data_IF_937078181518
#
_entry.id   IF_937078181518
#
_cell.length_a   1.000
_cell.length_b   1.000
_cell.length_c   1.000
_cell.angle_alpha   90.00
_cell.angle_beta   90.00
_cell.angle_gamma   90.00
#
_symmetry.space_group_name_H-M   'P 1'
#
loop_
_entity.id
_entity.type
_entity.pdbx_description
1 polymer ?
#
# COMPACT_ATOMS: atom_id res chain seq x y z
N UNK A 1 -5.06 13.42 13.86
CA UNK A 1 -4.33 12.02 14.41
C UNK A 1 -3.09 12.68 13.88
N UNK A 2 -1.63 13.68 14.14
CA UNK A 2 -0.66 14.04 13.60
C UNK A 2 0.71 12.60 13.49
N UNK A 3 0.01 11.89 12.41
CA UNK A 3 1.32 10.91 12.55
C UNK A 3 2.75 11.71 11.39
N UNK A 4 3.54 11.44 11.85
CA UNK A 4 4.77 12.40 11.33
C UNK A 4 4.80 11.42 9.76
N UNK A 5 5.22 11.99 8.69
CA UNK A 5 4.91 11.49 7.69
C UNK A 5 5.97 10.62 7.10
N UNK A 6 6.93 10.77 7.34
CA UNK A 6 7.91 9.62 7.90
C UNK A 6 7.69 8.09 8.02
N UNK A 7 6.54 8.13 8.84
CA UNK A 7 5.73 6.95 9.51
C UNK A 7 4.68 6.25 8.48
N UNK A 8 4.22 7.47 8.18
CA UNK A 8 3.17 6.93 6.44
C UNK A 8 3.95 6.49 5.57
N UNK A 9 5.10 6.72 5.25
CA UNK A 9 5.88 6.07 4.11
C UNK A 9 6.46 4.85 4.29
N UNK A 10 7.00 4.39 5.82
CA UNK A 10 6.93 3.06 6.20
C UNK A 10 5.74 1.97 6.00
N UNK A 11 4.77 2.61 6.72
CA UNK A 11 3.30 2.00 6.33
C UNK A 11 2.73 1.64 4.82
N UNK A 12 3.15 2.48 4.01
CA UNK A 12 3.43 2.50 2.83
C UNK A 12 4.02 1.27 1.97
N UNK A 13 5.41 1.29 2.45
CA UNK A 13 6.36 0.28 2.30
C UNK A 13 6.28 -0.92 2.47
N UNK A 14 5.52 -1.19 4.01
CA UNK A 14 4.86 -2.56 3.91
C UNK A 14 3.51 -3.09 3.69
N UNK A 15 3.14 -2.41 3.36
CA UNK A 15 1.67 -2.24 3.00
C UNK A 15 1.59 -2.70 1.17
N UNK A 16 2.84 -2.23 0.58
CA UNK A 16 3.05 -2.61 -0.56
C UNK A 16 4.14 -3.83 -0.81
N UNK A 17 4.54 -4.42 0.04
CA UNK A 17 5.36 -5.19 0.40
C UNK A 17 6.78 -4.86 -0.07
N UNK A 18 7.22 -3.80 -0.18
CA UNK A 18 8.69 -2.42 -0.66
C UNK A 18 9.51 -2.24 -0.11
N UNK A 19 9.41 -2.93 1.30
CA UNK A 19 10.86 -2.49 2.30
C UNK A 19 11.63 -2.57 2.22
N UNK A 20 12.44 -2.95 1.75
CA UNK A 20 13.98 -3.17 1.05
C UNK A 20 13.98 -1.86 -0.10
N UNK A 21 12.76 -1.66 -1.03
CA UNK A 21 13.41 -0.90 -1.94
C UNK A 21 12.85 0.23 -1.45
N UNK A 22 11.53 0.60 -0.37
CA UNK A 22 11.96 1.69 0.51
C UNK A 22 13.58 1.95 1.48
N UNK A 23 13.96 1.44 1.55
CA UNK A 23 15.16 1.15 2.70
C UNK A 23 16.48 2.25 1.73
N UNK A 24 16.19 1.83 -0.06
CA UNK A 24 17.04 2.47 -0.31
C UNK A 24 17.13 3.70 -0.59
N UNK A 25 16.13 4.29 -0.49
CA UNK A 25 15.98 6.02 -0.10
C UNK A 25 16.28 6.23 1.36
N UNK A 26 17.31 7.63 1.60
CA UNK A 26 17.44 7.89 3.12
C UNK A 26 16.21 9.03 2.99
N UNK A 27 15.57 8.40 3.52
CA UNK A 27 14.28 9.62 4.64
C UNK A 27 14.74 10.46 5.37
N UNK A 28 15.51 9.86 5.90
CA UNK A 28 16.67 10.53 6.98
C UNK A 28 16.40 11.11 8.23
N UNK A 29 16.88 11.69 9.00
CA UNK A 29 16.32 13.10 10.07
C UNK A 29 15.31 14.02 9.21
N UNK A 30 15.22 14.33 7.75
CA UNK A 30 14.91 15.79 7.62
C UNK A 30 13.30 15.56 7.93
N UNK A 31 12.98 16.55 8.24
CA UNK A 31 11.57 17.53 7.98
C UNK A 31 10.68 17.47 6.90
N UNK A 32 9.79 17.21 6.51
CA UNK A 32 9.10 17.07 5.65
C UNK A 32 7.68 18.27 6.10
N UNK A 33 7.99 18.87 5.07
CA UNK A 33 6.54 19.99 5.14
C UNK A 33 5.43 19.42 4.74
N UNK A 34 5.28 18.24 3.54
CA UNK A 34 4.27 17.50 3.39
C UNK A 34 4.43 16.17 3.09
N UNK A 35 3.24 15.16 3.23
CA UNK A 35 3.45 14.26 1.88
C UNK A 35 3.99 14.48 0.25
N UNK A 36 3.94 15.37 -0.13
CA UNK A 36 3.98 15.22 -1.38
C UNK A 36 5.81 15.97 -1.49
N UNK A 37 6.37 16.26 -0.91
CA UNK A 37 7.69 16.44 -0.41
C UNK A 37 8.24 15.66 -0.28
N UNK A 38 7.92 14.14 0.83
CA UNK A 38 8.13 13.12 0.55
C UNK A 38 8.27 12.12 -0.11
N UNK A 39 7.08 12.02 -0.94
CA UNK A 39 6.97 10.87 -2.11
C UNK A 39 7.56 12.11 -3.46
N UNK A 40 7.91 13.28 -3.79
CA UNK A 40 8.73 14.17 -4.56
C UNK A 40 10.29 13.49 -4.24
N UNK A 41 10.98 13.31 -2.83
CA UNK A 41 11.53 13.50 -3.17
C UNK A 41 12.19 11.79 -2.92
N UNK A 42 11.58 10.73 -2.78
CA UNK A 42 11.80 9.46 -2.96
C UNK A 42 11.45 8.95 -4.69
N UNK A 43 10.82 9.89 -5.08
CA UNK A 43 10.58 9.56 -7.03
C UNK A 43 11.54 10.02 -7.36
N UNK A 44 11.83 11.14 -7.00
CA UNK A 44 13.61 11.75 -7.62
C UNK A 44 14.46 11.17 -7.80
N UNK A 45 14.61 10.58 -6.16
CA UNK A 45 15.58 9.23 -5.79
C UNK A 45 15.64 8.07 -7.39
N UNK A 46 14.40 7.37 -6.27
CA UNK A 46 14.49 6.21 -7.69
C UNK A 46 14.39 6.80 -8.96
N UNK A 47 13.89 7.68 -9.36
CA UNK A 47 14.13 8.04 -11.33
C UNK A 47 15.49 8.28 -11.21
N UNK A 48 16.48 8.41 -10.46
CA UNK A 48 17.82 9.03 -10.40
C UNK A 48 18.38 7.88 -10.65
N UNK A 49 18.43 6.68 -9.79
CA UNK A 49 19.15 5.79 -9.70
C UNK A 49 18.32 4.73 -10.94
N UNK A 50 17.25 4.78 -11.41
CA UNK A 50 16.97 4.25 -12.78
C UNK A 50 17.62 5.19 -13.70
N UNK A 51 17.60 5.88 -14.05
CA UNK A 51 18.85 6.81 -15.15
C UNK A 51 20.09 5.90 -14.93
N UNK A 52 20.50 5.86 -14.11
CA UNK A 52 21.72 5.77 -13.68
C UNK A 52 22.23 4.04 -13.71
N UNK A 53 21.44 3.52 -13.52
CA UNK A 53 21.02 1.79 -13.95
C UNK A 53 21.31 1.28 -15.02
N UNK A 54 20.39 2.44 -15.98
CA UNK A 54 19.64 1.78 -17.54
C UNK A 54 17.96 1.40 -17.13
N UNK A 55 17.60 2.72 -17.82
CA UNK A 55 15.77 2.80 -17.45
C UNK A 55 15.90 1.01 -18.11
N UNK A 56 14.17 0.37 -18.09
CA UNK A 56 13.66 -0.53 -18.55
C UNK A 56 13.36 -0.27 -19.84
N UNK A 57 13.41 -1.53 -20.87
CA UNK A 57 13.09 -1.59 -22.40
C UNK A 57 12.46 -2.59 -22.31
N UNK A 58 11.83 -2.54 -23.61
CA UNK A 58 10.87 -4.14 -23.95
C UNK A 58 10.41 -3.28 -25.77
N UNK A 59 10.61 -4.81 -26.23
CA UNK A 59 10.38 -5.04 -28.11
C UNK A 59 9.65 -4.38 -28.01
N UNK A 60 9.26 -3.03 -28.82
CA UNK A 60 7.77 -2.56 -29.32
C UNK A 60 7.96 -3.14 -31.03
N UNK A 61 6.66 -3.11 -31.34
CA UNK A 61 6.59 -3.76 -32.59
C UNK A 61 6.14 -2.30 -33.64
N UNK A 62 6.95 -2.47 -34.74
CA UNK A 62 7.19 -1.05 -35.22
C UNK A 62 6.78 -1.47 -36.45
N UNK A 63 6.11 -0.59 -37.04
CA UNK A 63 6.05 -0.25 -38.79
C UNK A 63 5.94 0.72 -39.84
N UNK A 64 7.03 0.53 -40.36
CA UNK A 64 7.51 1.96 -40.96
C UNK A 64 8.15 1.59 -42.20
N UNK A 65 8.73 2.39 -43.31
CA UNK A 65 8.73 2.70 -44.23
C UNK A 65 10.48 3.22 -44.24
N UNK A 66 11.25 1.79 -44.41
CA UNK A 66 12.80 2.04 -44.28
C UNK A 66 13.44 2.04 -45.63
N UNK A 67 14.70 2.26 -45.84
CA UNK A 67 15.73 2.10 -46.72
C UNK A 67 16.44 0.46 -46.31
N UNK A 68 16.06 -0.29 -47.33
CA UNK A 68 16.57 -1.80 -47.42
C UNK A 68 15.45 -2.89 -46.72
N UNK A 69 16.04 -3.92 -45.97
CA UNK A 69 14.93 -4.73 -45.28
C UNK A 69 15.06 -4.66 -43.85
N UNK A 70 14.30 -4.71 -43.24
CA UNK A 70 14.66 -5.32 -41.28
C UNK A 70 13.32 -6.03 -40.73
N UNK A 71 13.41 -7.04 -40.51
CA UNK A 71 12.48 -7.91 -39.66
C UNK A 71 11.39 -8.27 -40.95
N UNK A 72 10.37 -8.08 -40.83
CA UNK A 72 9.15 -8.65 -41.74
C UNK A 72 8.81 -7.84 -42.67
N UNK A 73 9.09 -8.06 -44.23
CA UNK A 73 8.40 -7.18 -45.59
C UNK A 73 7.40 -6.87 -45.44
N UNK A 74 6.30 -6.23 -45.82
CA UNK A 74 4.87 -5.99 -46.08
C UNK A 74 5.02 -5.57 -47.49
N UNK A 75 5.18 -6.77 -48.27
CA UNK A 75 5.14 -6.23 -50.24
C UNK A 75 4.37 -5.46 -50.35
N UNK A 76 2.54 -5.98 -49.50
CA UNK A 76 1.41 -5.09 -50.44
C UNK A 76 1.18 -3.78 -50.37
N UNK A 77 1.64 -3.21 -48.87
CA UNK A 77 2.18 -1.79 -48.20
C UNK A 77 3.41 -1.54 -49.18
N UNK A 78 4.38 -2.26 -49.27
CA UNK A 78 5.02 -1.41 -50.03
C UNK A 78 4.95 -0.92 -51.58
N UNK A 79 4.39 -2.01 -52.25
CA UNK A 79 3.79 -1.97 -53.69
C UNK A 79 2.55 -1.07 -53.65
N UNK A 80 1.66 -0.88 -52.52
CA UNK A 80 0.71 0.18 -52.77
C UNK A 80 1.25 1.70 -53.11
N UNK A 81 2.26 1.75 -51.96
CA UNK A 81 2.40 3.38 -51.27
C UNK A 81 3.88 3.37 -52.89
N UNK A 82 3.92 2.38 -53.90
CA UNK A 82 5.12 2.74 -54.53
C UNK A 82 6.76 2.81 -53.78
N UNK A 83 6.95 2.39 -52.79
CA UNK A 83 7.95 2.80 -51.74
C UNK A 83 9.42 2.12 -52.48
N UNK A 84 8.93 1.10 -53.39
CA UNK A 84 10.32 0.96 -54.60
C UNK A 84 10.75 1.69 -55.33
N UNK A 85 10.23 2.60 -55.82
CA UNK A 85 10.67 4.09 -56.70
C UNK A 85 11.90 5.08 -55.95
N UNK A 86 11.68 4.80 -54.58
CA UNK A 86 12.47 5.89 -53.98
C UNK A 86 13.70 4.95 -53.46
N UNK A 87 13.68 3.25 -53.30
CA UNK A 87 14.13 2.62 -52.78
C UNK A 87 14.32 2.39 -50.98
N UNK A 88 12.69 2.30 -50.78
CA UNK A 88 12.35 2.26 -49.86
C UNK A 88 11.47 1.00 -49.53
N UNK A 89 11.31 0.28 -48.46
CA UNK A 89 10.41 -0.94 -48.12
C UNK A 89 9.50 -0.44 -46.90
N UNK A 90 8.47 -1.41 -46.73
CA UNK A 90 7.72 -0.80 -45.72
C UNK A 90 7.66 -2.35 -44.98
N UNK A 91 8.70 -2.31 -43.55
CA UNK A 91 8.79 -2.90 -43.20
C UNK A 91 8.19 -3.03 -41.68
N UNK A 92 7.95 -4.56 -40.56
CA UNK A 92 7.43 -4.76 -39.30
C UNK A 92 8.74 -5.33 -38.72
N UNK A 93 9.22 -5.04 -37.58
CA UNK A 93 10.14 -5.61 -36.69
C UNK A 93 10.76 -4.90 -35.33
N UNK A 94 10.61 -5.38 -34.45
CA UNK A 94 10.89 -5.39 -33.09
C UNK A 94 12.15 -4.58 -32.78
N UNK A 95 11.66 -3.21 -32.24
CA UNK A 95 12.91 -2.71 -31.26
C UNK A 95 12.88 -2.29 -30.31
N UNK A 96 14.26 -2.64 -29.29
CA UNK A 96 14.20 -2.54 -28.36
C UNK A 96 14.37 -0.85 -27.54
N UNK A 97 13.13 -0.51 -27.38
CA UNK A 97 12.51 0.92 -26.90
C UNK A 97 12.97 1.36 -25.42
N UNK A 98 12.82 2.40 -24.85
CA UNK A 98 12.77 2.89 -23.33
C UNK A 98 11.38 3.33 -23.50
N UNK A 99 10.22 3.88 -24.84
CA UNK A 99 8.95 4.24 -24.73
C UNK A 99 8.39 2.95 -24.41
N UNK A 100 8.16 2.62 -22.83
CA UNK A 100 7.44 1.71 -22.13
C UNK A 100 7.06 2.51 -21.35
N UNK A 101 5.20 1.31 -20.75
CA UNK A 101 4.26 2.27 -19.93
C UNK A 101 5.25 2.35 -18.71
N UNK A 102 5.96 1.64 -17.62
CA UNK A 102 6.38 2.39 -16.77
C UNK A 102 6.72 3.78 -16.83
N UNK A 103 7.64 3.75 -17.74
CA UNK A 103 8.62 5.21 -18.44
C UNK A 103 7.96 6.14 -18.19
N UNK A 104 7.01 5.65 -18.80
CA UNK A 104 5.53 6.82 -19.54
C UNK A 104 4.82 7.36 -18.31
N UNK A 105 4.65 6.27 -17.00
CA UNK A 105 4.25 6.94 -16.13
C UNK A 105 5.55 7.69 -15.04
N UNK A 106 6.38 7.55 -15.10
CA UNK A 106 7.68 7.72 -14.48
C UNK A 106 7.41 9.05 -14.85
N UNK A 107 8.09 9.65 -16.08
CA UNK A 107 7.72 10.88 -16.65
C UNK A 107 6.68 12.22 -16.43
N UNK A 108 5.63 11.10 -16.62
CA UNK A 108 4.22 12.07 -16.64
C UNK A 108 3.66 12.23 -15.02
N UNK A 109 4.42 11.58 -13.94
CA UNK A 109 4.07 11.67 -12.79
C UNK A 109 5.26 13.11 -12.46
N UNK A 110 6.78 12.73 -12.86
CA UNK A 110 7.14 14.06 -12.64
C UNK A 110 7.46 15.31 -13.27
N UNK A 111 6.23 15.30 -14.41
CA UNK A 111 5.87 16.23 -15.21
C UNK A 111 4.82 17.47 -14.18
N UNK A 112 3.58 16.34 -13.63
CA UNK A 112 2.72 16.58 -12.93
C UNK A 112 3.15 17.32 -11.40
N UNK A 113 4.27 16.88 -10.99
CA UNK A 113 4.53 17.39 -9.24
C UNK A 113 5.17 18.71 -10.04
N UNK A 114 5.36 18.99 -11.15
CA UNK A 114 6.37 20.80 -11.53
C UNK A 114 5.31 21.74 -11.78
N UNK A 115 3.69 21.08 -11.20
CA UNK A 115 2.61 21.63 -11.36
C UNK A 115 1.99 22.06 -9.98
N UNK A 116 2.78 21.12 -8.74
CA UNK A 116 2.21 21.46 -7.73
C UNK A 116 2.34 22.63 -6.75
N UNK A 117 1.73 23.17 -5.74
CA UNK A 117 1.87 24.34 -5.58
C UNK A 117 2.48 24.57 -4.27
N UNK A 118 2.25 23.85 -3.35
CA UNK A 118 2.86 23.29 -2.19
C UNK A 118 3.93 22.23 -2.17
N UNK A 119 4.81 22.33 -2.87
CA UNK A 119 5.46 21.19 -3.37
C UNK A 119 6.84 21.94 -3.16
N UNK A 120 8.07 21.81 -2.29
CA UNK A 120 9.14 22.22 -2.31
C UNK A 120 9.82 22.81 -3.21
N UNK A 121 10.05 23.66 -3.94
CA UNK A 121 10.87 24.78 -4.76
C UNK A 121 12.16 23.52 -5.20
N UNK A 122 13.04 22.95 -4.25
CA UNK A 122 14.25 21.72 -4.76
C UNK A 122 13.92 20.76 -5.22
N UNK A 123 13.13 19.91 -4.92
CA UNK A 123 11.79 19.03 -4.80
C UNK A 123 11.20 19.06 -6.76
N UNK A 124 10.88 20.50 -6.61
CA UNK A 124 10.36 20.71 -7.91
C UNK A 124 11.35 20.68 -9.17
N UNK A 125 11.95 21.61 -8.61
CA UNK A 125 13.25 21.59 -9.92
C UNK A 125 13.95 20.07 -9.98
N UNK A 126 14.45 19.59 -9.45
CA UNK A 126 14.67 18.12 -9.48
C UNK A 126 13.99 17.31 -10.09
N UNK A 127 12.73 17.44 -10.01
CA UNK A 127 11.43 16.54 -11.01
C UNK A 127 11.68 17.16 -12.12
N UNK A 128 11.72 18.13 -13.01
CA UNK A 128 11.63 19.11 -13.99
C UNK A 128 13.17 18.49 -14.39
N UNK A 129 14.28 18.33 -13.82
CA UNK A 129 15.51 17.84 -14.82
C UNK A 129 15.55 16.32 -14.90
N UNK A 130 14.79 15.67 -14.02
CA UNK A 130 14.62 14.37 -14.30
C UNK A 130 13.43 14.21 -15.73
N UNK A 131 12.68 14.85 -15.72
CA UNK A 131 11.56 14.45 -16.86
C UNK A 131 12.13 14.79 -17.99
N UNK A 132 13.16 16.28 -17.87
CA UNK A 132 13.96 16.48 -19.53
C UNK A 132 15.44 15.28 -20.11
N UNK A 133 15.58 14.60 -19.13
CA UNK A 133 16.20 13.78 -19.31
C UNK A 133 15.50 11.98 -20.13
N UNK A 134 14.62 12.24 -19.65
CA UNK A 134 13.61 11.01 -20.08
C UNK A 134 13.25 11.62 -21.54
N UNK A 135 13.91 11.70 -22.20
CA UNK A 135 13.75 12.56 -23.40
C UNK A 135 13.44 11.20 -24.80
N UNK A 136 13.99 10.11 -24.72
CA UNK A 136 13.23 9.12 -25.27
C UNK A 136 12.24 8.07 -24.98
N UNK A 137 11.47 8.77 -23.82
CA UNK A 137 10.48 8.32 -23.34
C UNK A 137 8.85 9.38 -24.00
N UNK A 138 7.81 8.72 -24.47
CA UNK A 138 6.80 9.74 -24.37
C UNK A 138 5.89 10.34 -23.84
N UNK A 139 5.67 11.73 -23.96
CA UNK A 139 4.65 12.61 -23.17
C UNK A 139 2.86 11.90 -23.06
N UNK A 140 2.76 11.11 -22.28
CA UNK A 140 1.16 10.85 -21.96
C UNK A 140 0.50 11.15 -20.93
N UNK A 141 -0.92 11.07 -21.30
CA UNK A 141 -1.51 11.72 -19.91
C UNK A 141 -1.33 10.40 -19.02
N UNK A 142 -1.14 10.60 -17.67
CA UNK A 142 -1.27 9.98 -16.54
C UNK A 142 -2.92 9.37 -16.21
N UNK A 143 -3.43 8.33 -16.22
CA UNK A 143 -4.74 8.03 -16.40
C UNK A 143 -4.37 6.67 -16.05
N UNK A 144 -5.45 5.86 -14.55
CA UNK A 144 -6.16 4.70 -14.53
C UNK A 144 -5.57 3.79 -14.81
N UNK A 145 -5.97 3.75 -16.77
CA UNK A 145 -5.71 2.19 -17.42
C UNK A 145 -4.08 2.44 -17.80
N UNK A 146 -3.24 3.04 -17.74
CA UNK A 146 -1.98 2.89 -18.16
C UNK A 146 -1.35 1.95 -16.82
N UNK A 147 -1.83 2.49 -15.78
CA UNK A 147 -1.13 1.89 -14.84
C UNK A 147 -1.52 -0.17 -14.53
N UNK A 148 -2.73 -0.25 -15.57
CA UNK A 148 -2.98 -1.89 -15.59
C UNK A 148 -2.55 -1.85 -16.76
N UNK A 149 -2.02 -1.65 -18.06
CA UNK A 149 -0.83 -2.31 -18.79
C UNK A 149 0.60 -2.87 -18.29
N UNK A 150 1.02 -2.02 -16.85
CA UNK A 150 2.81 -2.21 -17.09
C UNK A 150 2.37 -4.11 -16.24
N UNK A 151 3.85 -4.51 -17.39
CA UNK A 151 3.95 -5.79 -16.28
C UNK A 151 5.35 -6.01 -15.64
N UNK A 152 4.97 -6.21 -14.31
CA UNK A 152 5.95 -6.05 -13.32
C UNK A 152 6.83 -7.50 -13.33
N UNK A 153 7.96 -8.07 -13.17
CA UNK A 153 8.72 -8.83 -13.38
C UNK A 153 9.42 -9.17 -12.01
N UNK A 154 10.00 -10.15 -11.59
CA UNK A 154 10.57 -10.12 -10.78
C UNK A 154 12.37 -8.97 -10.19
N UNK A 155 12.49 -9.21 -11.70
CA UNK A 155 13.53 -8.12 -11.81
C UNK A 155 13.61 -6.88 -11.33
N UNK A 156 12.23 -6.13 -11.71
CA UNK A 156 12.35 -5.37 -11.95
C UNK A 156 11.10 -4.34 -10.58
N UNK A 157 11.29 -5.01 -9.31
CA UNK A 157 10.78 -5.02 -7.96
C UNK A 157 10.69 -3.36 -7.90
N UNK A 158 11.74 -2.58 -7.84
CA UNK A 158 12.11 -1.40 -7.81
C UNK A 158 10.98 -0.31 -8.67
N UNK A 159 10.67 -0.91 -9.63
CA UNK A 159 9.55 0.01 -10.57
C UNK A 159 8.18 -0.30 -9.66
N UNK A 160 8.05 -1.33 -9.50
CA UNK A 160 7.04 -1.86 -8.80
C UNK A 160 6.38 -0.59 -7.61
N UNK A 161 7.63 -0.34 -6.91
CA UNK A 161 7.79 0.40 -5.85
C UNK A 161 7.48 1.73 -6.21
N UNK A 162 8.31 2.46 -7.34
CA UNK A 162 8.21 3.52 -8.05
C UNK A 162 6.86 3.73 -8.62
N UNK A 163 6.42 2.96 -9.20
CA UNK A 163 4.75 3.28 -9.45
C UNK A 163 3.52 3.10 -8.85
N UNK A 164 4.16 2.07 -7.29
CA UNK A 164 3.00 2.49 -6.32
C UNK A 164 3.18 3.92 -5.73
N UNK A 165 3.98 4.40 -5.82
CA UNK A 165 4.23 6.32 -5.53
C UNK A 165 3.43 6.94 -6.33
N UNK A 166 3.50 6.52 -7.89
CA UNK A 166 3.14 7.26 -8.71
C UNK A 166 1.28 7.47 -8.33
N UNK A 167 1.32 6.31 -8.69
CA UNK A 167 -0.30 6.06 -8.34
C UNK A 167 -0.59 6.49 -6.91
N UNK A 168 -0.17 6.49 -5.86
CA UNK A 168 -0.28 7.21 -4.79
C UNK A 168 -0.55 8.90 -4.91
N UNK A 169 0.09 9.38 -5.60
CA UNK A 169 0.57 10.79 -6.12
C UNK A 169 -0.48 11.23 -7.58
N UNK A 170 -0.85 10.27 -7.91
CA UNK A 170 -2.01 10.70 -9.11
C UNK A 170 -3.39 10.67 -8.53
N UNK A 171 -3.43 9.64 -7.53
CA UNK A 171 -4.78 9.65 -6.57
C UNK A 171 -5.06 10.53 -5.96
N UNK A 172 -4.20 11.55 -5.17
CA UNK A 172 -4.37 12.56 -4.84
C UNK A 172 -3.98 13.71 -4.85
N UNK A 173 -3.57 14.14 -6.52
CA UNK A 173 -3.75 15.29 -7.00
C UNK A 173 -4.95 15.71 -7.76
N UNK A 174 -4.93 17.12 -7.21
CA UNK A 174 -6.69 17.74 -7.55
C UNK A 174 -5.95 18.61 -8.22
N UNK A 175 -6.16 18.37 -9.53
CA UNK A 175 -5.76 19.34 -10.59
C UNK A 175 -6.73 20.65 -10.98
N UNK A 176 -6.06 21.73 -11.17
CA UNK A 176 -6.95 22.70 -11.22
C UNK A 176 -6.77 22.80 -12.97
N UNK A 177 -7.48 22.59 -13.96
CA UNK A 177 -7.50 22.85 -15.03
C UNK A 177 -7.57 24.54 -15.79
N UNK A 178 -8.08 25.35 -14.88
CA UNK A 178 -8.22 26.67 -15.09
C UNK A 178 -6.94 27.74 -15.02
N UNK A 179 -6.16 27.26 -13.72
CA UNK A 179 -5.02 27.71 -13.11
C UNK A 179 -4.09 26.89 -13.70
N UNK A 180 -4.05 25.98 -14.39
CA UNK A 180 -3.15 25.05 -14.49
C UNK A 180 -2.38 24.90 -13.48
N UNK A 181 -2.94 24.88 -12.46
CA UNK A 181 -1.83 24.53 -11.00
C UNK A 181 -2.37 22.95 -10.31
N UNK A 182 -1.81 22.42 -9.44
CA UNK A 182 -2.17 21.33 -8.76
C UNK A 182 -1.83 21.66 -6.88
N UNK A 183 -3.17 20.80 -6.39
CA UNK A 183 -2.90 20.44 -5.04
C UNK A 183 -2.86 19.26 -4.64
N UNK A 184 -2.31 18.72 -3.64
CA UNK A 184 -2.07 17.60 -3.14
C UNK A 184 -2.67 17.55 -2.20
N UNK A 185 -3.31 16.57 -1.96
CA UNK A 185 -4.90 16.37 -0.81
C UNK A 185 -3.83 15.21 0.50
N UNK A 186 -3.70 15.36 1.22
CA UNK A 186 -3.28 15.11 2.46
C UNK A 186 -3.99 14.01 3.06
N UNK A 187 -3.89 13.11 2.77
CA UNK A 187 -5.08 11.86 2.79
C UNK A 187 -4.69 11.34 4.82
N UNK A 188 -3.99 11.71 5.25
CA UNK A 188 -3.85 11.66 6.85
C UNK A 188 -5.03 12.00 7.56
N UNK A 189 -5.74 12.43 6.84
CA UNK A 189 -6.79 13.05 7.46
C UNK A 189 -8.48 12.41 7.11
N UNK A 190 -8.04 11.41 6.20
CA UNK A 190 -9.03 10.46 5.69
C UNK A 190 -9.10 9.06 6.55
N UNK A 191 -9.62 9.18 7.97
CA UNK A 191 -9.99 7.61 8.29
C UNK A 191 -10.19 6.79 7.79
N UNK A 192 -10.85 6.78 6.85
CA UNK A 192 -10.83 5.27 5.65
C UNK A 192 -9.78 4.62 5.38
N UNK A 193 -9.43 5.54 4.59
CA UNK A 193 -7.96 5.53 3.38
C UNK A 193 -6.61 5.07 4.65
N UNK A 194 -6.43 5.87 5.96
CA UNK A 194 -5.86 5.55 7.01
C UNK A 194 -5.93 3.83 7.74
N UNK A 195 -7.47 3.91 7.60
CA UNK A 195 -7.89 2.83 8.29
C UNK A 195 -7.17 1.71 7.52
N UNK A 196 -7.41 1.42 6.34
CA UNK A 196 -7.25 0.61 5.20
C UNK A 196 -5.49 0.31 4.69
N UNK A 197 -5.47 1.55 5.17
CA UNK A 197 -3.46 1.29 5.06
C UNK A 197 -2.91 1.04 6.25
N UNK A 198 -3.55 1.14 8.02
CA UNK A 198 -3.04 0.57 8.76
C UNK A 198 -3.16 -1.05 8.91
N UNK A 199 -4.88 -1.44 8.46
CA UNK A 199 -4.70 -2.53 8.15
C UNK A 199 -4.12 -3.68 7.68
N UNK A 200 -3.47 -3.20 6.50
CA UNK A 200 -2.44 -3.59 5.09
C UNK A 200 -1.42 -3.95 5.67
N UNK A 201 -1.12 -2.87 6.50
CA UNK A 201 0.83 -2.71 7.02
C UNK A 201 0.85 -3.35 8.23
N UNK A 202 -0.27 -3.71 9.40
CA UNK A 202 -0.14 -4.61 10.47
C UNK A 202 0.18 -6.36 9.61
N UNK A 203 -0.95 -6.20 8.62
CA UNK A 203 -0.96 -7.66 7.84
C UNK A 203 0.58 -8.13 7.57
N UNK A 204 0.95 -6.82 6.60
CA UNK A 204 2.27 -7.13 5.88
C UNK A 204 3.67 -7.70 6.37
N UNK A 205 3.01 -6.91 8.08
CA UNK A 205 4.29 -6.49 9.09
C UNK A 205 4.44 -8.17 9.20
N UNK A 206 3.36 -8.57 9.92
CA UNK A 206 2.92 -9.71 10.75
C UNK A 206 3.81 -11.36 9.64
N UNK A 207 2.88 -11.10 8.30
CA UNK A 207 3.70 -11.58 7.04
C UNK A 207 5.04 -11.56 7.29
N UNK A 208 5.52 -10.86 7.29
CA UNK A 208 7.37 -10.41 7.10
C UNK A 208 8.72 -10.91 8.67
N UNK A 209 7.67 -10.43 9.56
CA UNK A 209 8.62 -9.85 11.34
C UNK A 209 8.01 -11.03 11.76
N UNK A 210 6.93 -12.18 11.77
CA UNK A 210 6.63 -13.58 12.10
C UNK A 210 7.11 -14.63 11.82
N UNK A 211 6.48 -16.00 12.34
CA UNK A 211 6.27 -17.22 12.26
C UNK A 211 5.29 -17.34 12.14
N UNK A 212 4.44 -16.59 12.24
CA UNK A 212 3.00 -17.28 11.82
C UNK A 212 2.56 -17.23 10.66
N UNK A 213 1.40 -18.27 9.94
CA UNK A 213 0.59 -18.19 8.89
C UNK A 213 -0.41 -17.02 8.94
N UNK A 214 -0.59 -15.96 8.34
CA UNK A 214 -1.38 -14.69 8.16
C UNK A 214 -2.06 -15.17 7.01
N UNK A 215 -3.39 -14.72 7.45
CA UNK A 215 -4.52 -15.00 6.72
C UNK A 215 -5.72 -13.77 6.90
N UNK A 216 -6.78 -13.66 5.71
CA UNK A 216 -8.08 -12.79 6.30
C UNK A 216 -9.08 -13.27 5.73
N UNK A 217 -9.36 -15.06 6.74
CA UNK A 217 -10.84 -15.61 6.01
C UNK A 217 -11.48 -15.07 6.01
N UNK A 218 -13.23 -15.26 5.93
CA UNK A 218 -14.37 -15.15 6.35
C UNK A 218 -14.55 -16.15 7.07
N UNK A 219 -15.37 -15.75 8.32
CA UNK A 219 -15.58 -16.72 9.12
C UNK A 219 -17.75 -16.51 8.64
N UNK A 220 -18.17 -17.89 8.86
CA UNK A 220 -19.27 -18.26 8.71
C UNK A 220 -20.39 -17.84 10.57
N UNK A 221 -21.54 -18.06 10.33
CA UNK A 221 -21.89 -18.12 11.68
C UNK A 221 -22.40 -19.29 11.87
N UNK A 222 -21.93 -19.70 13.06
CA UNK A 222 -21.89 -21.23 13.30
C UNK A 222 -23.34 -21.61 13.89
N UNK A 223 -23.54 -22.68 13.45
CA UNK A 223 -25.00 -22.93 13.35
C UNK A 223 -26.06 -22.70 13.17
N UNK A 224 -25.69 -21.39 12.18
CA UNK A 224 -27.01 -20.73 11.62
C UNK A 224 -27.93 -21.00 10.81
N UNK A 225 -29.16 -21.31 11.27
CA UNK A 225 -30.47 -21.96 11.03
C UNK A 225 -31.53 -20.77 10.31
N UNK A 226 -32.00 -20.73 9.21
CA UNK A 226 -32.96 -19.79 8.16
C UNK A 226 -34.08 -20.25 7.28
N UNK A 227 -34.90 -19.80 7.78
CA UNK A 227 -36.59 -20.22 6.87
C UNK A 227 -36.10 -19.64 5.31
N UNK A 228 -36.22 -20.46 4.57
CA UNK A 228 -36.43 -20.54 3.51
C UNK A 228 -35.01 -20.14 2.27
N UNK A 229 -35.18 -18.83 1.95
CA UNK A 229 -33.91 -18.06 1.63
C UNK A 229 -33.46 -17.08 2.63
N UNK A 230 -33.80 -17.02 4.02
CA UNK A 230 -33.29 -15.94 4.74
C UNK A 230 -31.89 -15.87 5.00
N UNK A 231 -31.30 -17.14 4.95
CA UNK A 231 -30.03 -17.28 5.07
C UNK A 231 -28.87 -17.00 4.42
N UNK A 232 -29.40 -16.23 2.70
CA UNK A 232 -28.30 -15.78 1.94
C UNK A 232 -28.38 -14.01 2.37
N UNK A 233 -29.11 -13.71 3.34
CA UNK A 233 -28.93 -12.13 3.71
C UNK A 233 -28.33 -11.95 5.05
N UNK A 234 -27.66 -13.43 5.77
CA UNK A 234 -26.62 -13.27 6.77
C UNK A 234 -25.67 -12.76 6.28
N UNK A 235 -24.64 -11.46 6.45
CA UNK A 235 -23.86 -11.34 6.30
C UNK A 235 -22.51 -12.26 6.57
N UNK A 236 -21.44 -12.44 5.90
CA UNK A 236 -20.48 -13.24 6.09
C UNK A 236 -19.79 -12.24 7.19
N UNK A 237 -18.71 -12.90 8.48
CA UNK A 237 -18.10 -11.67 9.46
C UNK A 237 -16.39 -12.32 8.33
N UNK A 238 -16.09 -10.85 7.96
CA UNK A 238 -15.07 -10.23 7.49
C UNK A 238 -14.00 -10.42 8.63
N UNK A 239 -12.59 -11.21 8.94
CA UNK A 239 -11.33 -10.51 9.56
C UNK A 239 -10.62 -9.58 8.91
N UNK A 240 -9.80 -9.32 9.57
CA UNK A 240 -8.80 -8.59 9.07
C UNK A 240 -7.71 -9.31 8.93
N UNK A 241 -7.17 -9.72 9.94
CA UNK A 241 -6.05 -10.41 9.65
C UNK A 241 -5.91 -12.01 11.03
N UNK A 242 -5.64 -12.88 10.27
CA UNK A 242 -5.40 -14.40 11.30
C UNK A 242 -4.46 -14.41 11.66
N UNK A 243 -3.58 -15.00 12.94
CA UNK A 243 -2.06 -15.25 12.80
C UNK A 243 -2.67 -16.75 13.42
N UNK A 244 -1.75 -17.47 12.43
CA UNK A 244 -1.85 -19.06 13.37
C UNK A 244 -0.71 -19.72 13.43
N UNK A 245 -0.36 -20.35 14.42
CA UNK A 245 0.45 -21.00 14.69
C UNK A 245 0.25 -22.07 15.97
N UNK A 246 1.17 -23.43 15.69
CA UNK A 246 0.06 -24.92 16.56
C UNK A 246 0.19 -24.43 17.67
N UNK A 247 0.68 -23.37 18.37
CA UNK A 247 0.29 -23.40 20.01
C UNK A 247 -0.53 -21.99 19.76
N UNK A 248 -0.70 -21.26 18.84
CA UNK A 248 -1.65 -20.26 19.28
C UNK A 248 -2.81 -19.59 17.92
N UNK A 249 -3.90 -19.06 18.00
CA UNK A 249 -4.44 -18.61 16.91
C UNK A 249 -5.40 -17.40 17.57
N UNK A 250 -4.40 -16.36 16.32
CA UNK A 250 -5.17 -14.42 16.57
C UNK A 250 -6.02 -14.36 16.01
N UNK A 251 -7.17 -13.48 15.98
CA UNK A 251 -8.42 -12.96 15.42
C UNK A 251 -7.98 -11.28 15.73
N UNK A 252 -7.26 -10.96 14.50
CA UNK A 252 -7.05 -8.86 15.01
C UNK A 252 -7.79 -8.18 14.26
N UNK A 253 -8.55 -7.60 14.63
CA UNK A 253 -9.26 -6.79 13.95
C UNK A 253 -8.54 -5.34 14.21
N UNK A 254 -8.17 -4.79 12.92
CA UNK A 254 -7.74 -3.35 13.33
C UNK A 254 -8.52 -2.06 13.26
N UNK A 255 -8.19 -0.89 13.37
CA UNK A 255 -8.94 0.42 14.09
C UNK A 255 -8.45 1.85 14.01
N UNK A 256 -8.28 2.64 13.19
CA UNK A 256 -7.98 3.65 12.45
C UNK A 256 -8.90 4.88 13.67
N UNK A 257 -9.09 5.27 14.22
CA UNK A 257 -9.94 6.62 14.77
C UNK A 257 -8.82 7.69 15.40
N UNK A 258 -9.30 8.81 15.23
CA UNK A 258 -8.66 9.57 15.91
C UNK A 258 -8.87 9.92 17.11
N UNK A 259 -9.76 9.59 17.51
CA UNK A 259 -9.76 9.10 19.65
C UNK A 259 -10.15 7.48 19.82
N UNK A 260 -8.98 6.91 20.10
CA UNK A 260 -9.59 5.04 20.05
C UNK A 260 -10.31 4.66 21.07
N UNK A 261 -10.40 5.46 21.62
CA UNK A 261 -11.46 4.91 23.24
C UNK A 261 -12.38 6.10 23.64
N UNK A 262 -13.27 5.82 23.43
CA UNK A 262 -14.67 6.95 23.49
C UNK A 262 -14.35 7.15 25.32
N UNK A 263 -14.75 8.68 25.32
CA UNK A 263 -15.00 9.14 26.59
C UNK A 263 -16.42 9.19 27.17
N UNK A 264 -16.41 8.37 28.75
CA UNK A 264 -17.68 8.44 29.17
C UNK A 264 -17.65 8.54 30.30
N UNK A 265 -18.52 9.60 31.06
CA UNK A 265 -18.12 9.80 32.34
C UNK A 265 -16.99 10.14 33.65
N UNK A 266 -15.65 10.83 32.57
CA UNK A 266 -15.03 11.13 32.84
C UNK A 266 -13.79 10.11 32.40
N UNK A 267 -13.97 8.80 32.49
CA UNK A 267 -13.45 7.45 31.76
C UNK A 267 -13.23 7.01 30.35
N UNK A 268 -12.16 6.76 29.98
CA UNK A 268 -12.09 6.00 29.02
C UNK A 268 -12.53 4.74 28.45
N UNK A 269 -13.32 4.43 27.50
CA UNK A 269 -13.70 2.85 27.47
C UNK A 269 -13.52 2.39 25.94
N UNK A 270 -14.09 1.27 25.92
CA UNK A 270 -13.42 0.29 24.44
C UNK A 270 -15.08 0.70 23.70
N UNK A 271 -15.17 0.75 22.70
CA UNK A 271 -16.13 0.77 21.56
C UNK A 271 -16.97 -0.30 21.70
N UNK A 272 -18.21 -0.30 21.90
CA UNK A 272 -19.12 -1.58 22.72
C UNK A 272 -19.23 -2.23 20.85
N UNK A 273 -19.17 -1.60 20.17
CA UNK A 273 -19.63 -2.14 18.63
C UNK A 273 -18.30 -3.35 18.00
N UNK A 274 -16.95 -2.36 18.49
CA UNK A 274 -16.00 -2.92 18.08
C UNK A 274 -15.76 -4.63 18.76
N UNK A 275 -16.07 -4.31 20.09
CA UNK A 275 -16.13 -5.37 21.33
C UNK A 275 -16.98 -6.59 20.55
N UNK A 276 -18.30 -6.04 20.37
CA UNK A 276 -19.00 -6.87 19.81
C UNK A 276 -18.54 -8.07 18.61
N UNK A 277 -17.62 -7.12 17.76
CA UNK A 277 -17.68 -7.41 16.53
C UNK A 277 -16.58 -8.55 16.53
N UNK A 278 -15.26 -8.27 17.53
CA UNK A 278 -14.11 -9.17 18.04
C UNK A 278 -14.81 -10.60 18.82
N UNK A 279 -15.52 -10.26 19.72
CA UNK A 279 -16.02 -10.89 20.25
C UNK A 279 -16.82 -12.56 19.76
N UNK A 280 -17.66 -12.44 18.60
CA UNK A 280 -18.23 -12.54 17.76
C UNK A 280 -17.64 -13.76 16.74
N UNK A 281 -16.47 -13.23 16.46
CA UNK A 281 -15.41 -13.90 15.22
C UNK A 281 -14.48 -14.80 16.19
N UNK A 282 -14.48 -14.19 17.68
CA UNK A 282 -13.59 -15.25 17.79
C UNK A 282 -14.88 -16.39 18.66
N UNK A 283 -16.12 -16.39 18.82
CA UNK A 283 -16.75 -17.77 19.37
C UNK A 283 -17.42 -18.12 17.90
N UNK A 284 -17.63 -17.18 16.99
CA UNK A 284 -18.22 -18.33 15.59
C UNK A 284 -16.70 -19.18 15.56
N UNK A 285 -15.32 -18.54 15.00
CA UNK A 285 -14.27 -19.35 14.93
C UNK A 285 -13.82 -21.02 15.57
N UNK A 286 -13.44 -20.35 17.22
CA UNK A 286 -14.01 -21.43 18.04
C UNK A 286 -15.00 -22.56 17.95
N UNK A 287 -16.11 -22.67 17.43
CA UNK A 287 -17.29 -23.30 17.03
C UNK A 287 -17.13 -24.05 15.96
N UNK A 288 -16.67 -23.18 15.15
CA UNK A 288 -15.96 -24.05 13.71
C UNK A 288 -14.87 -25.12 14.00
N UNK A 289 -13.97 -24.38 15.03
CA UNK A 289 -12.49 -25.07 14.81
C UNK A 289 -12.58 -26.34 14.73
N UNK A 290 -11.58 -27.36 14.05
CA UNK A 290 -11.52 -28.89 14.35
C UNK A 290 -11.05 -29.23 15.87
N UNK A 291 -11.15 -30.89 15.88
CA UNK A 291 -10.59 -31.06 17.58
C UNK A 291 -9.36 -30.62 17.41
N UNK A 292 -8.16 -29.99 18.50
CA UNK A 292 -7.06 -29.88 18.57
C UNK A 292 -6.34 -29.05 18.15
N UNK A 293 -7.36 -28.06 17.58
CA UNK A 293 -6.84 -26.38 17.06
C UNK A 293 -7.05 -25.53 18.46
N UNK A 294 -5.73 -24.46 18.80
CA UNK A 294 -5.72 -23.80 19.65
C UNK A 294 -7.22 -22.70 19.38
N UNK A 295 -7.71 -22.60 20.91
CA UNK A 295 -8.54 -21.48 20.98
C UNK A 295 -8.04 -20.18 20.48
N UNK A 296 -9.31 -19.41 20.07
CA UNK A 296 -9.00 -18.27 19.13
C UNK A 296 -8.93 -17.10 20.48
N UNK A 297 -7.90 -16.48 20.01
CA UNK A 297 -7.53 -15.24 21.03
C UNK A 297 -8.48 -13.67 19.96
N UNK A 298 -9.41 -12.94 20.80
CA UNK A 298 -9.47 -11.75 19.88
C UNK A 298 -8.71 -10.50 20.14
N UNK A 299 -8.40 -10.44 19.22
CA UNK A 299 -7.52 -8.67 19.29
C UNK A 299 -8.02 -7.60 18.73
N UNK A 300 -8.62 -6.40 19.42
CA UNK A 300 -8.61 -5.00 19.09
C UNK A 300 -7.40 -4.29 19.18
N UNK A 301 -6.79 -3.80 17.54
CA UNK A 301 -5.52 -3.28 17.69
C UNK A 301 -5.58 -1.73 17.16
N UNK A 302 -5.56 -0.87 18.08
CA UNK A 302 -5.78 0.34 17.64
C UNK A 302 -4.38 1.15 17.14
N UNK A 303 -4.36 2.38 16.46
CA UNK A 303 -3.69 2.85 15.89
C UNK A 303 -3.72 4.55 16.83
N UNK A 304 -2.70 5.17 17.34
CA UNK A 304 -2.50 6.07 18.61
C UNK A 304 -1.57 7.03 18.22
N UNK A 305 -1.57 8.11 18.66
CA UNK A 305 -0.58 9.39 18.64
C UNK A 305 -0.37 9.65 19.75
N UNK A 306 -1.28 9.78 20.90
CA UNK A 306 -1.00 9.63 22.12
C UNK A 306 -1.46 9.07 23.14
N UNK A 307 -0.36 7.93 23.26
CA UNK A 307 -0.02 6.75 24.46
C UNK A 307 -0.75 5.85 23.37
N UNK A 308 -0.08 4.68 24.65
CA UNK A 308 -0.57 3.21 24.48
C UNK A 308 -1.07 2.59 25.16
N UNK A 309 -1.88 2.03 25.54
CA UNK A 309 -2.82 1.31 25.90
C UNK A 309 -2.52 -0.52 26.16
N UNK A 310 -2.81 -1.55 26.80
CA UNK A 310 -3.04 -2.85 26.23
C UNK A 310 -3.84 -3.17 27.55
N UNK A 311 -4.97 -3.50 27.37
CA UNK A 311 -5.78 -4.36 28.34
C UNK A 311 -6.52 -5.77 27.58
N UNK A 312 -6.55 -6.42 28.75
CA UNK A 312 -6.78 -7.56 28.80
C UNK A 312 -7.87 -8.05 29.30
N UNK A 313 -9.03 -8.84 28.93
CA UNK A 313 -10.38 -8.97 29.12
C UNK A 313 -10.53 -10.83 28.94
N UNK A 314 -11.06 -11.07 29.80
CA UNK A 314 -11.79 -12.94 29.69
C UNK A 314 -13.02 -12.77 29.45
N UNK A 315 -13.99 -12.67 28.14
CA UNK A 315 -15.41 -12.61 27.99
C UNK A 315 -15.62 -14.00 27.70
N UNK A 316 -16.72 -14.27 28.66
CA UNK A 316 -17.24 -16.04 28.23
C UNK A 316 -16.21 -17.05 27.70
N UNK A 317 -14.97 -16.90 28.65
CA UNK A 317 -13.96 -17.96 28.54
C UNK A 317 -12.70 -17.62 27.28
N UNK A 318 -13.45 -16.75 26.62
CA UNK A 318 -12.57 -16.19 25.36
C UNK A 318 -11.41 -15.34 25.48
N UNK A 319 -10.36 -15.47 25.59
CA UNK A 319 -9.54 -13.98 25.56
C UNK A 319 -9.32 -12.90 24.54
N UNK A 320 -9.83 -11.83 25.32
CA UNK A 320 -10.21 -10.82 24.49
C UNK A 320 -8.97 -9.79 24.52
N UNK A 321 -8.13 -9.29 24.06
CA UNK A 321 -6.88 -8.30 24.23
C UNK A 321 -7.34 -6.82 23.19
N UNK A 322 -7.37 -5.40 23.89
CA UNK A 322 -7.25 -4.51 23.17
C UNK A 322 -6.38 -3.95 23.61
N UNK A 323 -5.58 -3.38 22.26
CA UNK A 323 -4.11 -2.95 22.65
C UNK A 323 -3.85 -1.78 21.55
N UNK A 324 -2.82 -1.14 21.76
CA UNK A 324 -2.38 0.22 20.63
C UNK A 324 -1.02 0.13 20.22
N UNK A 325 -0.99 0.78 18.67
CA UNK A 325 0.58 1.33 18.53
C UNK A 325 -0.04 2.66 18.21
N UNK A 326 1.30 3.61 18.84
CA UNK A 326 1.23 4.66 19.12
C UNK A 326 1.97 5.00 17.57
N UNK A 327 1.65 5.58 16.33
CA UNK A 327 2.35 5.55 15.04
C UNK A 327 2.81 7.04 15.07
N UNK A 328 2.98 7.59 16.39
CA UNK A 328 3.36 9.31 16.75
C UNK A 328 5.44 8.86 16.55
N UNK A 329 5.43 7.94 17.32
CA UNK A 329 6.30 7.20 17.89
C UNK A 329 7.56 7.05 16.64
N UNK A 330 8.76 6.90 17.02
CA UNK A 330 10.10 6.55 15.85
C UNK A 330 9.81 5.38 15.78
N UNK A 331 10.00 5.30 14.26
CA UNK A 331 9.89 3.79 13.39
C UNK A 331 10.38 2.67 13.98
N UNK A 332 11.47 2.29 14.86
CA UNK A 332 12.11 1.25 15.29
C UNK A 332 11.50 1.04 16.84
N UNK A 333 10.97 2.07 17.43
CA UNK A 333 9.16 1.98 18.50
C UNK A 333 8.46 1.32 17.88
N UNK A 334 8.07 1.43 17.21
CA UNK A 334 6.59 0.95 16.68
C UNK A 334 7.23 -0.23 15.96
N UNK A 335 8.01 -0.75 15.15
CA UNK A 335 8.49 -2.27 15.24
C UNK A 335 8.59 -3.06 16.33
N UNK A 336 9.14 -2.64 17.55
CA UNK A 336 9.62 -3.48 18.52
C UNK A 336 8.13 -3.32 19.13
N UNK A 337 7.67 -2.23 19.24
CA UNK A 337 5.85 -2.88 19.77
C UNK A 337 5.33 -3.95 19.12
N UNK A 338 5.11 -4.35 18.06
CA UNK A 338 4.42 -4.73 17.04
C UNK A 338 5.21 -6.23 17.69
N UNK A 339 5.93 -6.17 17.29
CA UNK A 339 6.77 -7.66 17.56
C UNK A 339 6.60 -8.31 19.17
N UNK A 340 6.65 -7.25 19.60
CA UNK A 340 6.37 -7.47 21.59
C UNK A 340 4.79 -8.06 21.73
N UNK A 341 4.01 -7.52 20.70
CA UNK A 341 2.33 -7.69 20.97
C UNK A 341 2.25 -8.96 20.73
N UNK A 342 2.63 -9.37 19.58
CA UNK A 342 2.92 -10.73 18.66
C UNK A 342 3.47 -11.78 19.42
N UNK A 343 4.49 -11.51 20.35
CA UNK A 343 5.37 -12.50 21.24
C UNK A 343 4.45 -12.91 21.91
N UNK A 344 4.08 -11.71 22.66
CA UNK A 344 3.74 -11.82 24.07
C UNK A 344 2.76 -13.36 24.23
N UNK A 345 3.26 -14.11 24.82
CA UNK A 345 2.09 -15.03 25.36
C UNK A 345 0.51 -14.92 26.03
N UNK A 346 -0.26 -15.91 26.23
CA UNK A 346 -1.35 -16.02 26.97
C UNK A 346 -1.75 -15.72 28.55
N UNK A 347 -0.77 -15.59 29.43
CA UNK A 347 -0.50 -15.37 30.57
C UNK A 347 -0.94 -13.69 30.90
N UNK A 348 -2.09 -14.52 31.29
CA UNK A 348 -2.72 -13.10 32.26
C UNK A 348 -2.11 -12.96 33.85
N UNK A 349 -0.79 -11.92 33.53
CA UNK A 349 -0.25 -11.58 34.78
C UNK A 349 -1.28 -11.44 35.71
N UNK A 350 -1.87 -11.45 37.32
CA UNK A 350 -2.26 -10.86 37.25
C UNK A 350 -2.00 -9.32 38.03
N UNK A 351 -3.02 -7.93 37.38
CA UNK A 351 -3.05 -7.17 37.57
C UNK A 351 -2.83 -7.11 39.11
N UNK A 352 -1.31 -6.17 39.49
CA UNK A 352 -0.47 -5.61 40.37
C UNK A 352 -2.07 -4.46 40.79
N UNK A 353 -2.73 -4.74 41.76
CA UNK A 353 -3.72 -4.07 42.32
C UNK A 353 -3.00 -2.60 42.84
N UNK A 354 -3.08 -1.54 42.12
CA UNK A 354 -2.71 -0.38 42.92
C UNK A 354 -3.87 0.32 43.94
N UNK A 355 -3.96 -0.13 45.11
CA UNK A 355 -4.21 0.49 46.50
C UNK A 355 -4.24 1.96 45.83
#
# INVERSE_FOLDING_TARGET
>A
MNIPVRNIYYLLCYAWDHVREGETVDVGSEEFSGMVDLFAKVLNEGVSRLISRGLDRDYLAVSEDIRGLKGKLDLATTVKRNLLLTGKTHCAFDELSYDVPQNQILKATLRQLGFVTSLDPEQRRRAGRLYRKLDAVSDVPLRPRLFRTVRIHRNNQFYSFLLHLCRIIYDNLLVNQEEGTAEFYDFREDEQKMGLLFEQFVRRFCERETSYAVSAPKIDWFGAEGVGTSLHHLPKMQTDIVLRSPERTIIVDTKFYKEPLNTWHGGKRVNSANLYQIFAYAMNWAEGAQAGEPEPEGWLLYAAVDGEFDYRFELMGRPIRVCSVNLGHEWKVIERRLTRLVADSKTLAPAATQA
#
